data_IF_763377487186
#
_entry.id   IF_763377487186
#
_cell.length_a   1.000
_cell.length_b   1.000
_cell.length_c   1.000
_cell.angle_alpha   90.00
_cell.angle_beta   90.00
_cell.angle_gamma   90.00
#
_symmetry.space_group_name_H-M   'P 1'
#
loop_
_entity.id
_entity.type
_entity.pdbx_description
1 polymer ?
#
# COMPACT_ATOMS: atom_id res chain seq x y z
N UNK A 1 -1.60 -6.93 9.03
CA UNK A 1 -2.09 -6.22 7.61
C UNK A 1 -1.05 -6.35 6.85
N UNK A 2 -1.31 -6.25 5.59
CA UNK A 2 -0.89 -5.65 4.53
C UNK A 2 -0.82 -3.92 3.92
N UNK A 3 -1.36 -3.22 4.93
CA UNK A 3 -0.91 -1.60 5.08
C UNK A 3 0.04 -1.56 6.14
N UNK A 4 0.52 -2.32 7.14
CA UNK A 4 1.00 -2.48 7.70
C UNK A 4 2.50 -2.76 7.75
N UNK A 5 2.33 -3.44 7.04
CA UNK A 5 3.63 -4.57 6.06
C UNK A 5 4.36 -3.36 5.45
N UNK A 6 3.79 -2.44 4.09
CA UNK A 6 3.66 -0.95 3.78
C UNK A 6 4.27 -0.02 4.62
N UNK A 7 3.54 0.08 6.16
CA UNK A 7 3.85 1.24 6.51
C UNK A 7 5.94 1.06 7.41
N UNK A 8 5.88 -0.29 7.65
CA UNK A 8 7.07 -0.68 8.17
C UNK A 8 8.18 -0.73 7.18
N UNK A 9 7.97 -1.26 6.04
CA UNK A 9 8.73 -1.43 5.09
C UNK A 9 9.32 0.21 4.36
N UNK A 10 8.24 1.12 4.54
CA UNK A 10 8.85 2.47 4.05
C UNK A 10 9.31 3.04 5.69
N UNK A 11 9.15 3.23 6.58
CA UNK A 11 9.77 3.03 8.16
C UNK A 11 11.32 2.64 7.84
N UNK A 12 11.51 1.46 7.39
CA UNK A 12 12.80 1.03 7.57
C UNK A 12 13.63 1.58 5.65
N UNK A 13 12.96 1.52 5.08
CA UNK A 13 13.71 2.45 4.50
C UNK A 13 14.41 3.86 4.39
N UNK A 14 13.40 4.67 4.61
CA UNK A 14 13.92 5.66 5.78
C UNK A 14 15.09 5.59 6.38
N UNK A 15 15.37 4.72 7.69
CA UNK A 15 16.24 4.44 8.34
C UNK A 15 17.64 4.26 7.73
N UNK A 16 17.24 3.48 6.37
CA UNK A 16 18.85 2.90 5.95
C UNK A 16 19.18 4.03 5.41
N UNK A 17 18.12 4.99 4.81
CA UNK A 17 18.87 6.18 4.09
C UNK A 17 19.61 6.83 4.96
N UNK A 18 19.27 7.32 6.58
CA UNK A 18 19.95 7.98 7.37
C UNK A 18 21.27 7.24 7.30
N UNK A 19 20.96 5.96 7.97
CA UNK A 19 22.55 5.34 8.03
C UNK A 19 23.40 5.31 7.22
N UNK A 20 22.92 5.07 5.57
CA UNK A 20 23.93 5.20 4.31
C UNK A 20 24.35 6.97 4.74
N UNK A 21 23.64 7.93 4.72
CA UNK A 21 24.12 9.61 5.12
C UNK A 21 25.39 9.51 6.21
N UNK A 22 25.02 8.94 7.56
CA UNK A 22 26.33 9.11 8.50
C UNK A 22 27.28 8.41 8.06
N UNK A 23 27.18 7.01 6.98
CA UNK A 23 28.17 6.60 6.75
C UNK A 23 29.09 6.80 5.85
N UNK A 24 28.25 7.58 4.69
CA UNK A 24 29.49 8.72 3.95
C UNK A 24 30.27 9.46 4.64
N UNK A 25 29.80 10.04 6.03
CA UNK A 25 30.07 10.84 6.92
C UNK A 25 30.92 10.62 7.38
N UNK A 26 31.33 9.14 7.60
CA UNK A 26 32.54 8.38 8.81
C UNK A 26 33.52 7.57 7.65
N UNK A 27 33.38 7.52 6.13
CA UNK A 27 34.17 7.00 5.40
C UNK A 27 33.84 5.42 5.24
N UNK A 28 32.60 4.99 5.68
CA UNK A 28 32.60 3.81 5.28
C UNK A 28 31.41 3.28 4.13
N UNK A 29 32.32 3.29 3.53
CA UNK A 29 31.82 3.67 1.85
C UNK A 29 30.55 2.16 1.10
N UNK A 30 31.48 1.32 1.47
CA UNK A 30 30.80 0.18 0.78
C UNK A 30 29.52 -0.30 1.74
N UNK A 31 29.02 -0.22 2.90
CA UNK A 31 28.15 -0.39 4.02
C UNK A 31 27.11 0.87 3.71
N UNK A 32 27.57 2.03 3.05
CA UNK A 32 26.50 3.28 2.74
C UNK A 32 26.40 2.62 1.38
N UNK A 33 26.56 1.99 0.23
CA UNK A 33 26.14 2.08 -0.60
C UNK A 33 25.02 0.38 -0.42
N UNK A 34 25.47 -0.38 0.71
CA UNK A 34 24.88 -1.52 1.13
C UNK A 34 23.40 -0.98 2.11
N UNK A 35 23.53 0.02 2.82
CA UNK A 35 22.52 0.64 2.93
C UNK A 35 21.31 1.55 1.87
N UNK A 36 21.75 1.96 0.93
CA UNK A 36 21.62 2.66 0.24
C UNK A 36 20.22 1.54 -0.98
N UNK A 37 21.01 0.38 -0.72
CA UNK A 37 19.93 -0.89 -2.12
C UNK A 37 19.10 -1.29 -1.37
N UNK A 38 19.48 -1.60 0.33
CA UNK A 38 18.23 -2.24 1.35
C UNK A 38 16.65 -1.18 1.53
N UNK A 39 17.46 0.20 1.06
CA UNK A 39 16.42 0.86 1.51
C UNK A 39 15.46 1.06 0.08
N UNK A 40 16.14 1.13 -1.27
CA UNK A 40 15.53 1.15 -2.43
C UNK A 40 14.75 -0.24 -2.77
N UNK A 41 15.10 -1.43 -1.80
CA UNK A 41 14.37 -2.71 -2.49
C UNK A 41 13.13 -2.73 -1.29
N UNK A 42 13.32 -2.19 -0.02
CA UNK A 42 11.95 -1.85 0.93
C UNK A 42 10.84 -1.17 0.09
N UNK A 43 11.62 0.30 -0.02
CA UNK A 43 10.66 1.18 -0.66
C UNK A 43 9.53 0.45 -1.73
N UNK A 44 10.67 -0.03 -2.96
CA UNK A 44 10.25 -0.31 -4.15
C UNK A 44 9.02 -1.49 -3.98
N UNK A 45 9.28 -2.57 -2.94
CA UNK A 45 8.57 -3.66 -2.28
C UNK A 45 7.13 -2.99 -1.41
N UNK A 46 7.01 -1.98 -0.92
CA UNK A 46 6.04 -0.94 -0.48
C UNK A 46 5.27 -0.92 -1.41
N UNK A 47 5.55 0.06 -2.11
CA UNK A 47 4.87 0.40 -3.62
C UNK A 47 4.25 -0.31 -4.04
N UNK A 48 4.95 -1.45 -4.82
CA UNK A 48 4.53 -2.64 -5.48
C UNK A 48 2.96 -3.15 -4.56
N UNK A 49 3.04 -3.30 -3.24
CA UNK A 49 2.47 -4.19 -2.42
C UNK A 49 1.25 -3.07 -2.33
N UNK A 50 1.30 -1.81 -1.97
CA UNK A 50 0.57 -0.87 -1.98
C UNK A 50 -0.12 -0.49 -2.70
N UNK A 51 0.11 -0.52 -3.83
CA UNK A 51 -0.42 0.20 -5.01
C UNK A 51 -0.97 -0.97 -6.02
N UNK A 52 -0.42 -1.73 -6.44
CA UNK A 52 -1.24 -2.92 -7.18
C UNK A 52 -1.22 -4.56 -6.02
N UNK A 53 -0.83 -4.48 -5.35
CA UNK A 53 -1.12 -5.88 -3.93
C UNK A 53 0.18 -6.54 -4.51
N UNK A 54 0.81 -6.71 -5.37
CA UNK A 54 2.01 -7.47 -6.24
C UNK A 54 2.96 -7.70 -4.78
N UNK A 55 3.22 -8.66 -4.67
CA UNK A 55 4.16 -9.51 -3.32
C UNK A 55 5.05 -10.19 -4.80
N UNK A 56 6.75 -9.50 -4.34
CA UNK A 56 7.78 -9.50 -5.39
C UNK A 56 8.89 -10.37 -4.67
N UNK A 57 9.25 -11.67 -5.61
CA UNK A 57 10.61 -12.31 -4.73
C UNK A 57 11.38 -11.61 -5.78
N UNK A 58 11.59 -10.60 -6.43
CA UNK A 58 12.66 -9.40 -7.43
C UNK A 58 13.97 -9.73 -6.69
N UNK A 59 15.47 -10.22 -6.72
CA UNK A 59 16.38 -10.03 -6.06
C UNK A 59 16.73 -8.53 -5.89
N UNK A 60 16.64 -7.26 -7.05
CA UNK A 60 17.62 -6.27 -7.42
C UNK A 60 16.15 -5.01 -7.03
N UNK A 61 16.90 -4.09 -7.24
CA UNK A 61 16.28 -2.58 -7.43
C UNK A 61 15.99 -2.51 -9.39
N UNK A 62 16.83 -3.27 -10.20
CA UNK A 62 16.53 -3.09 -11.45
C UNK A 62 14.92 -3.88 -11.98
N UNK A 63 15.08 -5.00 -11.28
CA UNK A 63 13.90 -6.04 -11.72
C UNK A 63 12.56 -5.43 -11.22
N UNK A 64 12.78 -4.81 -9.31
CA UNK A 64 11.43 -4.18 -8.78
C UNK A 64 10.93 -3.18 -9.75
N UNK A 65 12.17 -2.07 -10.44
CA UNK A 65 11.50 -0.98 -11.43
C UNK A 65 11.10 -1.27 -12.55
N UNK A 66 11.71 -2.68 -13.14
CA UNK A 66 10.60 -3.45 -14.48
C UNK A 66 9.35 -3.59 -13.97
N UNK A 67 8.92 -4.29 -12.80
CA UNK A 67 8.01 -4.72 -12.35
C UNK A 67 6.78 -3.58 -11.97
N UNK A 68 7.22 -2.44 -11.66
CA UNK A 68 7.10 -1.45 -11.32
C UNK A 68 6.27 -0.95 -12.79
N UNK A 69 7.41 -0.57 -13.47
CA UNK A 69 6.98 -0.24 -15.20
C UNK A 69 6.05 -0.77 -15.95
N UNK A 70 5.80 -2.30 -16.14
CA UNK A 70 4.72 -3.07 -16.23
C UNK A 70 2.73 -3.47 -15.83
N UNK A 71 3.44 -2.54 -14.42
CA UNK A 71 2.03 -2.53 -13.79
C UNK A 71 1.53 -1.41 -13.65
N UNK A 72 2.42 -0.14 -13.65
CA UNK A 72 1.76 1.50 -14.33
C UNK A 72 1.38 1.15 -16.09
N UNK A 73 1.90 0.25 -16.50
CA UNK A 73 1.40 0.19 -17.97
C UNK A 73 -0.18 -0.57 -18.28
N UNK A 74 -0.34 -1.35 -17.38
CA UNK A 74 -1.04 -2.08 -17.26
C UNK A 74 -2.54 -1.19 -16.69
N UNK A 75 -2.08 -0.43 -15.46
CA UNK A 75 -2.94 0.60 -15.23
C UNK A 75 -3.20 1.81 -16.17
N UNK A 76 -2.50 2.18 -17.43
CA UNK A 76 -2.93 2.98 -18.29
C UNK A 76 -1.97 4.39 -17.70
N UNK A 77 -1.49 4.19 -16.90
CA UNK A 77 -0.20 5.39 -16.71
C UNK A 77 0.84 5.17 -17.66
N UNK A 78 0.91 5.45 -18.65
CA UNK A 78 1.81 5.73 -19.88
C UNK A 78 3.11 6.95 -19.62
N UNK A 79 2.28 8.39 -18.95
CA UNK A 79 3.57 9.16 -18.67
C UNK A 79 4.72 8.78 -17.53
N UNK A 80 3.75 8.15 -16.80
CA UNK A 80 4.98 7.91 -15.13
C UNK A 80 5.56 6.39 -16.20
N UNK A 81 5.32 5.64 -17.15
CA UNK A 81 5.93 4.49 -17.84
C UNK A 81 6.98 5.43 -18.13
N UNK A 82 6.90 5.77 -19.22
CA UNK A 82 7.60 7.21 -20.08
C UNK A 82 8.98 7.50 -18.99
N UNK A 83 9.04 8.15 -18.01
CA UNK A 83 9.32 9.04 -16.75
C UNK A 83 10.35 8.14 -16.17
N UNK A 84 9.65 7.00 -15.80
CA UNK A 84 10.30 5.69 -15.13
C UNK A 84 11.27 5.18 -16.17
N UNK A 85 10.58 4.96 -17.50
CA UNK A 85 11.72 4.25 -18.39
C UNK A 85 13.65 5.24 -18.55
N UNK A 86 12.65 6.83 -18.90
CA UNK A 86 14.24 7.33 -18.90
C UNK A 86 14.80 7.66 -17.91
N UNK A 87 14.27 8.33 -16.33
CA UNK A 87 15.49 7.51 -15.26
C UNK A 87 16.23 6.53 -15.11
N UNK A 88 15.60 5.11 -15.45
CA UNK A 88 16.23 3.78 -15.14
C UNK A 88 17.10 4.07 -16.77
N UNK A 89 16.94 4.50 -17.70
CA UNK A 89 17.92 4.74 -19.12
C UNK A 89 19.47 5.54 -18.38
N UNK A 90 18.90 6.71 -17.93
CA UNK A 90 19.65 7.88 -17.49
C UNK A 90 20.93 7.75 -16.17
N UNK A 91 20.23 6.36 -15.44
CA UNK A 91 21.13 6.03 -14.46
C UNK A 91 21.77 4.35 -14.58
N UNK A 92 21.70 3.65 -15.69
CA UNK A 92 21.51 2.07 -15.73
C UNK A 92 22.97 1.92 -15.27
N UNK A 93 23.99 2.31 -15.09
CA UNK A 93 25.71 1.89 -14.54
C UNK A 93 25.06 2.40 -13.02
N UNK A 94 24.61 3.34 -12.35
CA UNK A 94 24.18 3.14 -11.27
C UNK A 94 23.30 2.29 -10.19
N UNK A 95 22.59 2.30 -11.36
CA UNK A 95 21.41 0.85 -10.70
C UNK A 95 22.13 -0.44 -10.61
N UNK A 96 23.25 -0.92 -12.14
CA UNK A 96 24.01 -1.51 -11.76
C UNK A 96 24.95 -1.85 -10.69
N UNK A 97 25.50 -1.11 -9.98
CA UNK A 97 26.29 -0.90 -9.18
C UNK A 97 25.60 -1.11 -7.32
N UNK A 98 24.73 -0.27 -8.05
CA UNK A 98 23.88 -0.73 -6.14
C UNK A 98 22.94 -2.29 -5.87
N UNK A 99 23.15 -2.73 -7.55
CA UNK A 99 22.45 -3.90 -7.29
C UNK A 99 23.45 -5.00 -7.00
N UNK A 100 24.42 -4.48 -7.33
CA UNK A 100 25.74 -6.01 -7.14
C UNK A 100 26.49 -5.69 -5.58
N UNK A 101 25.88 -4.16 -4.46
CA UNK A 101 26.61 -3.68 -3.27
C UNK A 101 26.15 -4.86 -2.35
N UNK A 102 25.03 -5.59 -2.87
CA UNK A 102 24.75 -6.56 -2.05
C UNK A 102 25.69 -7.29 -1.65
N UNK A 103 26.14 -7.92 -2.93
CA UNK A 103 27.18 -9.42 -2.64
C UNK A 103 28.59 -8.61 -2.57
N UNK A 104 28.62 -7.56 -3.25
CA UNK A 104 30.20 -7.52 -3.07
C UNK A 104 30.29 -6.80 -1.87
N UNK A 105 29.64 -5.41 -1.47
CA UNK A 105 30.25 -4.62 -0.17
C UNK A 105 30.07 -5.66 1.34
N UNK A 106 29.54 -7.17 1.15
CA UNK A 106 29.94 -7.94 1.99
C UNK A 106 30.78 -9.16 2.39
N UNK A 107 31.00 -9.89 1.13
CA UNK A 107 31.74 -11.12 0.51
C UNK A 107 32.85 -10.90 -0.35
N UNK A 108 33.19 -9.93 -0.86
CA UNK A 108 34.04 -9.52 -1.80
C UNK A 108 35.23 -8.90 -1.40
N UNK A 109 36.46 -9.43 -0.89
CA UNK A 109 37.59 -9.28 -0.69
C UNK A 109 38.24 -8.11 -1.76
N UNK A 110 37.55 -7.71 -2.57
CA UNK A 110 38.48 -6.89 -3.61
C UNK A 110 37.69 -5.60 -4.15
N UNK A 111 36.44 -5.81 -3.65
CA UNK A 111 35.97 -4.60 -4.39
C UNK A 111 35.52 -3.55 -3.37
N UNK A 112 35.99 -2.18 -3.77
CA UNK A 112 35.63 -1.24 -2.88
C UNK A 112 34.88 0.38 -3.46
N UNK A 113 34.06 0.45 -2.79
CA UNK A 113 33.20 1.89 -3.34
C UNK A 113 34.13 3.13 -2.94
N UNK A 114 33.93 3.84 -3.29
CA UNK A 114 34.52 5.59 -3.46
C UNK A 114 33.61 6.14 -2.90
N UNK A 115 33.74 7.18 -2.37
CA UNK A 115 33.14 8.13 -1.69
C UNK A 115 32.01 9.10 -2.64
N UNK A 116 32.56 9.02 -4.03
CA UNK A 116 31.62 9.58 -5.00
C UNK A 116 30.70 8.47 -5.49
N UNK A 117 30.62 7.06 -5.70
CA UNK A 117 29.72 5.93 -5.29
C UNK A 117 28.99 5.90 -4.67
N UNK A 118 29.17 5.84 -3.13
CA UNK A 118 28.10 6.25 -1.83
C UNK A 118 27.21 7.23 -2.24
N UNK A 119 27.99 8.60 -2.65
CA UNK A 119 27.38 10.02 -2.64
C UNK A 119 25.90 9.95 -3.95
N UNK A 120 26.83 9.13 -5.22
CA UNK A 120 25.93 9.11 -6.28
C UNK A 120 24.62 8.28 -6.35
N UNK A 121 25.08 7.39 -5.14
CA UNK A 121 23.90 6.43 -5.09
C UNK A 121 22.64 6.40 -3.83
N UNK A 122 23.26 7.46 -2.67
CA UNK A 122 22.28 7.86 -2.14
C UNK A 122 21.41 9.40 -2.88
N UNK A 123 22.40 10.20 -3.75
CA UNK A 123 21.21 11.03 -4.73
C UNK A 123 20.50 10.46 -5.59
N UNK A 124 20.82 9.34 -6.07
CA UNK A 124 19.74 8.66 -6.95
C UNK A 124 18.65 7.76 -5.91
N UNK A 125 19.01 7.69 -4.95
CA UNK A 125 18.01 7.02 -4.32
C UNK A 125 16.52 7.78 -3.64
N UNK A 126 17.45 9.34 -3.03
CA UNK A 126 16.49 10.08 -2.95
C UNK A 126 15.27 10.61 -4.09
N UNK A 127 16.14 10.74 -5.52
CA UNK A 127 15.67 10.97 -6.60
C UNK A 127 14.84 9.91 -6.99
N UNK A 128 15.04 8.51 -7.21
CA UNK A 128 14.26 7.73 -7.17
C UNK A 128 12.85 7.35 -5.99
N UNK A 129 12.69 8.01 -4.69
CA UNK A 129 12.34 7.81 -3.56
C UNK A 129 10.86 9.14 -4.46
N UNK A 130 11.61 10.24 -4.58
CA UNK A 130 10.61 11.51 -4.84
C UNK A 130 9.55 11.26 -6.17
N UNK A 131 10.42 10.38 -7.09
CA UNK A 131 9.38 9.95 -8.44
C UNK A 131 8.66 8.64 -7.64
N UNK A 132 8.86 7.79 -6.84
CA UNK A 132 7.92 7.13 -6.40
C UNK A 132 6.68 7.49 -5.52
N UNK A 133 7.23 8.86 -4.87
CA UNK A 133 6.10 9.51 -4.05
C UNK A 133 4.82 9.49 -4.72
N UNK A 134 5.29 11.16 -5.88
CA UNK A 134 4.45 11.08 -7.25
C UNK A 134 3.70 9.85 -8.14
N UNK A 135 4.21 9.14 -8.11
CA UNK A 135 3.69 7.75 -8.26
C UNK A 135 2.40 7.04 -7.70
N UNK A 136 2.99 7.08 -5.94
CA UNK A 136 1.90 6.60 -5.05
C UNK A 136 0.79 8.08 -5.15
N UNK A 137 0.86 9.43 -5.27
CA UNK A 137 0.16 10.02 -5.45
C UNK A 137 -0.94 10.41 -6.49
N UNK A 138 -0.28 9.85 -7.62
CA UNK A 138 -1.01 9.84 -8.76
C UNK A 138 -1.72 8.52 -8.99
N UNK A 139 -1.37 7.28 -8.53
CA UNK A 139 -1.68 6.24 -8.75
C UNK A 139 -3.44 6.36 -8.10
N UNK A 140 -3.20 6.81 -6.74
CA UNK A 140 -4.11 6.81 -6.16
C UNK A 140 -5.37 7.41 -6.43
N UNK A 141 -5.18 8.82 -6.83
CA UNK A 141 -5.99 9.73 -7.68
C UNK A 141 -6.66 9.26 -8.91
N UNK A 142 -6.33 8.62 -9.21
CA UNK A 142 -6.59 8.03 -11.13
C UNK A 142 -8.04 6.90 -11.20
N UNK A 143 -8.37 6.75 -10.04
CA UNK A 143 -9.82 6.06 -10.05
C UNK A 143 -10.14 4.77 -11.19
N UNK A 144 -9.39 4.51 -11.65
CA UNK A 144 -9.18 3.94 -12.78
C UNK A 144 -8.97 2.18 -12.71
N UNK A 145 -10.02 1.08 -13.22
CA UNK A 145 -10.33 -0.46 -13.43
C UNK A 145 -8.28 -1.00 -13.42
N UNK A 146 -8.55 -2.33 -12.61
CA UNK A 146 -7.33 -2.84 -12.35
C UNK A 146 -6.70 -2.56 -10.98
N UNK A 147 -5.76 -3.62 -10.56
CA UNK A 147 -5.15 -3.61 -9.34
C UNK A 147 -4.71 -2.10 -8.68
N UNK A 148 -4.59 -1.13 -9.82
CA UNK A 148 -4.28 0.20 -9.27
C UNK A 148 -5.69 0.70 -8.72
N UNK A 149 -6.95 0.19 -9.77
CA UNK A 149 -8.22 0.68 -9.79
C UNK A 149 -8.57 0.44 -8.52
N UNK A 150 -8.19 -0.68 -8.13
CA UNK A 150 -8.79 -1.35 -6.70
C UNK A 150 -8.37 -0.40 -5.75
N UNK A 151 -7.04 0.24 -5.63
CA UNK A 151 -7.01 0.66 -4.45
C UNK A 151 -7.34 2.38 -4.52
N UNK A 152 -7.97 2.83 -5.95
CA UNK A 152 -8.71 3.97 -6.52
C UNK A 152 -9.73 3.79 -5.59
N UNK A 153 -10.42 2.91 -5.84
CA UNK A 153 -11.60 2.52 -5.62
C UNK A 153 -11.94 2.95 -4.12
N UNK A 154 -11.41 2.22 -3.65
CA UNK A 154 -10.78 1.92 -1.63
C UNK A 154 -10.82 3.27 -1.52
N UNK A 155 -10.23 3.88 -1.65
CA UNK A 155 -10.02 5.36 -1.14
C UNK A 155 -10.91 6.24 -1.21
N UNK A 156 -11.99 5.78 -2.38
CA UNK A 156 -12.99 6.62 -2.30
C UNK A 156 -13.78 6.14 -0.93
N UNK A 157 -13.91 5.47 -0.19
CA UNK A 157 -14.88 4.73 0.81
C UNK A 157 -15.67 6.12 1.46
N UNK A 158 -14.82 7.20 1.85
CA UNK A 158 -15.23 8.67 2.34
C UNK A 158 -16.43 9.04 1.24
N UNK A 159 -16.62 9.09 0.08
CA UNK A 159 -17.77 8.96 -0.80
C UNK A 159 -19.21 8.13 -0.71
N UNK A 160 -19.27 6.82 0.08
CA UNK A 160 -20.27 5.90 0.51
C UNK A 160 -20.63 6.06 1.77
N UNK A 161 -19.62 6.40 2.41
CA UNK A 161 -20.35 6.41 4.06
C UNK A 161 -21.94 6.81 4.22
N UNK A 162 -22.34 8.07 3.86
CA UNK A 162 -23.85 8.31 4.06
C UNK A 162 -24.29 7.27 3.69
N UNK A 163 -24.29 6.72 1.95
CA UNK A 163 -25.23 6.20 1.32
C UNK A 163 -25.61 4.64 2.27
N UNK A 164 -23.65 3.97 3.06
CA UNK A 164 -23.66 2.81 3.38
C UNK A 164 -24.64 3.05 4.64
N UNK A 165 -24.36 4.19 5.88
CA UNK A 165 -25.76 3.99 6.30
C UNK A 165 -26.93 4.58 6.45
N UNK A 166 -27.05 4.80 5.22
CA UNK A 166 -28.58 4.84 4.98
C UNK A 166 -28.92 3.25 4.83
N UNK A 167 -28.65 2.38 3.64
CA UNK A 167 -28.54 1.28 3.49
C UNK A 167 -28.57 0.30 4.39
N UNK A 168 -27.86 0.53 5.55
CA UNK A 168 -27.87 -0.31 6.58
C UNK A 168 -28.88 0.40 7.77
N UNK A 169 -29.54 1.11 8.15
CA UNK A 169 -30.52 1.76 9.03
C UNK A 169 -31.63 1.47 8.04
N UNK A 170 -31.72 1.00 6.69
CA UNK A 170 -32.88 0.51 6.41
C UNK A 170 -33.42 -1.06 6.47
N UNK A 171 -32.08 -1.80 6.43
CA UNK A 171 -32.29 -3.20 6.36
C UNK A 171 -32.09 -3.81 7.81
N UNK A 172 -31.12 -2.81 8.82
CA UNK A 172 -31.36 -3.46 10.25
C UNK A 172 -31.16 -2.23 11.38
N UNK A 173 -32.37 -1.74 11.46
CA UNK A 173 -32.76 -0.25 12.45
C UNK A 173 -32.19 0.22 13.43
N UNK A 174 -32.09 -1.48 14.02
CA UNK A 174 -31.82 -1.37 15.47
C UNK A 174 -30.14 -1.47 15.80
N UNK A 175 -29.51 -1.67 14.81
CA UNK A 175 -28.45 -1.66 14.62
C UNK A 175 -27.49 -0.45 14.86
N UNK A 176 -25.94 -0.48 15.11
CA UNK A 176 -24.84 0.32 14.95
C UNK A 176 -23.95 0.31 13.80
N UNK A 177 -23.37 0.88 13.17
CA UNK A 177 -22.71 0.43 12.32
C UNK A 177 -21.46 1.46 12.39
N UNK A 178 -20.12 0.82 12.18
CA UNK A 178 -18.92 1.59 12.05
C UNK A 178 -18.37 0.81 10.81
N UNK A 179 -17.04 2.05 10.73
CA UNK A 179 -16.25 1.25 9.50
C UNK A 179 -14.69 1.17 10.44
N UNK A 180 -14.09 0.42 10.03
CA UNK A 180 -12.64 0.06 11.12
C UNK A 180 -11.56 -0.31 10.42
N UNK A 181 -10.84 -0.89 11.10
CA UNK A 181 -9.32 -1.32 10.17
C UNK A 181 -8.56 -0.22 9.39
N UNK A 182 -7.99 -0.84 8.47
CA UNK A 182 -7.16 -0.06 7.29
C UNK A 182 -7.55 1.05 6.58
N UNK A 183 -8.87 1.12 6.40
CA UNK A 183 -9.57 2.42 5.98
C UNK A 183 -8.98 3.44 6.48
N UNK A 184 -9.78 3.62 8.09
CA UNK A 184 -9.73 4.92 9.39
C UNK A 184 -8.44 5.10 9.27
N UNK A 185 -6.82 3.96 9.13
CA UNK A 185 -5.85 3.66 9.43
C UNK A 185 -5.18 4.63 8.46
N UNK A 186 -5.80 5.10 7.34
CA UNK A 186 -4.65 5.55 6.17
C UNK A 186 -3.77 4.39 5.84
N UNK A 187 -4.40 3.31 5.47
CA UNK A 187 -3.63 2.04 5.40
C UNK A 187 -3.47 1.37 4.47
N UNK A 188 -4.80 1.88 3.52
CA UNK A 188 -5.32 0.84 2.11
C UNK A 188 -4.05 0.84 1.24
N UNK A 189 -4.39 -0.35 1.15
CA UNK A 189 -3.25 -1.22 -0.41
C UNK A 189 -4.61 -1.91 -1.28
N UNK A 190 -4.11 -1.89 -2.69
CA UNK A 190 -4.54 -2.47 -3.67
C UNK A 190 -5.10 -4.09 -2.96
N UNK A 191 -4.29 -4.93 -1.47
CA UNK A 191 -5.22 -5.68 -1.44
C UNK A 191 -5.86 -5.79 -0.16
N UNK A 192 -6.41 -4.69 -0.05
CA UNK A 192 -7.01 -4.22 1.19
C UNK A 192 -8.97 -4.35 0.87
N UNK A 193 -9.57 -4.08 2.08
CA UNK A 193 -11.83 -4.23 2.04
C UNK A 193 -11.97 -3.03 2.53
N UNK A 194 -13.01 -2.70 3.10
CA UNK A 194 -13.19 -1.55 3.89
C UNK A 194 -14.37 -2.52 4.65
N UNK A 195 -13.99 -2.93 6.44
CA UNK A 195 -14.41 -3.72 7.57
C UNK A 195 -15.46 -2.47 7.68
N UNK A 196 -16.91 -3.08 7.57
CA UNK A 196 -17.61 -2.33 8.14
C UNK A 196 -18.33 -3.48 9.37
N UNK A 197 -18.25 -2.89 10.75
CA UNK A 197 -19.04 -3.74 11.78
C UNK A 197 -20.00 -3.18 12.26
N UNK A 198 -21.08 -4.17 12.42
CA UNK A 198 -22.67 -3.94 12.44
C UNK A 198 -23.04 -4.83 14.00
N UNK A 199 -23.02 -3.50 15.08
CA UNK A 199 -23.43 -3.89 16.29
C UNK A 199 -24.96 -3.75 16.39
N UNK A 200 -25.65 -5.13 16.64
CA UNK A 200 -27.11 -5.26 16.97
C UNK A 200 -27.23 -5.91 18.54
N UNK A 201 -28.65 -5.54 18.58
CA UNK A 201 -28.82 -6.25 19.79
C UNK A 201 -29.26 -7.87 20.11
N UNK A 202 -29.59 -7.90 18.91
CA UNK A 202 -29.67 -9.60 18.52
C UNK A 202 -29.33 -10.10 16.71
N UNK A 203 -28.00 -10.05 16.70
CA UNK A 203 -27.69 -10.54 15.42
C UNK A 203 -27.91 -12.09 14.98
N UNK A 204 -28.12 -12.12 13.39
CA UNK A 204 -28.25 -13.43 13.18
C UNK A 204 -27.10 -14.70 13.29
N UNK A 205 -27.33 -15.79 13.35
CA UNK A 205 -26.21 -16.51 14.18
C UNK A 205 -26.32 -17.33 13.03
N UNK A 206 -27.02 -17.89 12.10
CA UNK A 206 -26.75 -18.59 11.46
C UNK A 206 -26.03 -18.37 9.72
N UNK A 207 -25.13 -19.20 9.46
CA UNK A 207 -24.46 -18.44 8.49
C UNK A 207 -25.11 -17.76 7.23
N UNK A 208 -26.47 -18.49 6.72
CA UNK A 208 -27.60 -18.41 5.61
C UNK A 208 -28.03 -16.99 6.33
N UNK A 209 -28.75 -17.18 7.43
CA UNK A 209 -29.65 -15.71 8.09
C UNK A 209 -28.18 -14.88 7.98
N UNK A 210 -27.21 -14.25 8.16
CA UNK A 210 -25.81 -13.45 7.67
C UNK A 210 -26.06 -13.09 6.24
N UNK A 211 -25.59 -14.15 5.50
CA UNK A 211 -25.97 -13.96 3.90
C UNK A 211 -27.28 -13.03 3.71
N UNK A 212 -28.70 -13.70 4.17
CA UNK A 212 -29.68 -12.73 3.83
C UNK A 212 -29.58 -11.17 4.09
N UNK A 213 -28.93 -11.25 5.22
CA UNK A 213 -29.09 -10.03 5.61
C UNK A 213 -28.25 -9.02 4.97
N UNK A 214 -26.81 -9.57 5.02
CA UNK A 214 -25.55 -8.94 4.23
C UNK A 214 -26.20 -8.49 2.50
N UNK A 215 -26.56 -9.47 1.77
CA UNK A 215 -27.12 -9.37 0.63
C UNK A 215 -28.07 -8.07 0.71
N UNK A 216 -29.45 -8.12 1.51
CA UNK A 216 -30.02 -6.93 1.15
C UNK A 216 -29.64 -5.48 1.62
N UNK A 217 -28.17 -5.42 2.46
CA UNK A 217 -27.75 -4.30 2.57
C UNK A 217 -26.96 -3.47 1.00
N UNK A 218 -26.39 -5.24 0.48
CA UNK A 218 -25.78 -4.78 -1.00
C UNK A 218 -26.58 -4.19 -2.07
N UNK A 219 -27.89 -4.87 -2.09
CA UNK A 219 -28.93 -4.67 -2.86
C UNK A 219 -29.31 -3.27 -2.48
N UNK A 220 -29.84 -2.82 -1.60
CA UNK A 220 -29.83 -1.19 -0.74
C UNK A 220 -28.91 -0.34 -1.53
N UNK A 221 -27.47 -0.95 -1.44
CA UNK A 221 -26.43 0.14 -2.30
C UNK A 221 -26.05 -0.05 -3.63
N UNK A 222 -26.70 -0.78 -4.04
CA UNK A 222 -26.72 -0.94 -5.51
C UNK A 222 -27.95 0.12 -6.32
N UNK A 223 -29.14 0.20 -5.70
CA UNK A 223 -29.70 1.08 -5.95
C UNK A 223 -29.80 1.98 -6.06
N UNK A 224 -28.80 2.75 -5.19
CA UNK A 224 -27.63 3.84 -4.62
C UNK A 224 -26.85 4.49 -5.39
N UNK A 225 -26.28 3.51 -6.70
CA UNK A 225 -25.22 4.03 -7.24
C UNK A 225 -23.69 3.00 -6.97
N UNK A 226 -23.86 2.45 -5.67
CA UNK A 226 -22.86 2.24 -5.16
C UNK A 226 -22.36 0.43 -6.03
N UNK A 227 -21.27 0.42 -7.06
CA UNK A 227 -21.29 -0.79 -7.55
C UNK A 227 -20.96 -2.10 -7.07
N UNK A 228 -21.53 -3.06 -7.30
CA UNK A 228 -21.76 -4.52 -6.66
C UNK A 228 -20.53 -5.15 -6.20
N UNK A 229 -19.67 -4.48 -7.24
CA UNK A 229 -18.07 -5.09 -6.97
C UNK A 229 -17.17 -4.21 -5.90
N UNK A 230 -17.76 -3.12 -5.42
CA UNK A 230 -17.37 -2.24 -4.23
C UNK A 230 -17.01 -3.21 -2.96
N UNK A 231 -15.69 -3.00 -2.39
CA UNK A 231 -15.10 -4.16 -1.50
C UNK A 231 -15.25 -3.68 -0.23
N UNK A 232 -16.94 -3.99 0.16
CA UNK A 232 -17.16 -3.84 1.94
C UNK A 232 -17.40 -5.54 2.27
N UNK A 233 -16.53 -5.44 3.20
CA UNK A 233 -16.32 -6.42 3.92
C UNK A 233 -17.42 -6.63 5.46
N UNK A 234 -19.03 -6.85 5.53
CA UNK A 234 -20.01 -6.85 6.79
C UNK A 234 -19.33 -7.73 7.97
N UNK A 235 -19.09 -7.21 8.93
CA UNK A 235 -19.02 -7.86 10.27
C UNK A 235 -20.43 -7.71 11.42
N UNK A 236 -21.03 -8.68 11.37
CA UNK A 236 -22.65 -8.30 11.81
C UNK A 236 -21.97 -8.94 13.21
N UNK A 237 -22.30 -8.53 14.35
CA UNK A 237 -21.69 -9.06 15.73
C UNK A 237 -22.78 -8.42 16.73
N UNK A 238 -22.85 -8.92 18.27
CA UNK A 238 -23.71 -8.56 18.78
C UNK A 238 -22.88 -7.46 19.73
N UNK A 239 -23.37 -6.48 20.60
CA UNK A 239 -22.84 -5.24 21.01
C UNK A 239 -21.64 -5.38 22.10
N UNK A 240 -22.15 -6.76 22.93
CA UNK A 240 -20.82 -7.32 23.93
C UNK A 240 -19.44 -6.99 22.62
N UNK A 241 -19.39 -8.05 22.02
CA UNK A 241 -18.70 -8.32 20.92
C UNK A 241 -17.85 -6.69 20.58
N UNK A 242 -18.86 -6.49 19.65
CA UNK A 242 -18.28 -4.94 19.48
C UNK A 242 -17.71 -3.97 20.29
N UNK A 243 -18.07 -4.14 21.49
CA UNK A 243 -17.27 -3.28 22.58
C UNK A 243 -15.66 -4.10 22.95
N UNK A 244 -15.64 -5.27 22.64
CA UNK A 244 -14.54 -5.13 22.95
C UNK A 244 -13.49 -5.00 21.71
N UNK A 245 -13.84 -5.17 20.34
CA UNK A 245 -13.02 -4.69 18.81
C UNK A 245 -13.25 -3.39 18.80
N UNK A 246 -13.66 -2.54 18.84
CA UNK A 246 -13.83 -1.37 18.53
C UNK A 246 -12.85 -0.25 19.83
N UNK A 247 -12.26 -0.68 20.85
CA UNK A 247 -10.90 -0.16 20.90
C UNK A 247 -9.35 -0.71 20.46
N UNK A 248 -9.59 -1.75 19.82
CA UNK A 248 -8.51 -2.40 19.80
C UNK A 248 -8.35 -1.57 18.21
N UNK A 249 -9.35 -1.09 17.90
CA UNK A 249 -8.85 -0.46 16.10
C UNK A 249 -9.04 1.05 15.98
N UNK A 250 -8.67 1.63 15.30
CA UNK A 250 -9.70 2.86 14.48
C UNK A 250 -10.43 2.53 14.28
N UNK A 251 -11.52 3.50 14.37
CA UNK A 251 -12.84 3.26 14.07
C UNK A 251 -13.77 4.49 13.63
N UNK A 252 -14.58 4.68 13.18
CA UNK A 252 -15.78 5.55 12.67
C UNK A 252 -17.02 5.24 12.87
N UNK A 253 -17.45 5.93 13.37
CA UNK A 253 -19.45 5.63 13.82
C UNK A 253 -19.97 6.15 12.10
N UNK A 254 -20.68 5.50 11.56
CA UNK A 254 -21.60 5.65 10.70
C UNK A 254 -23.34 6.20 11.05
N UNK A 255 -23.63 5.52 11.54
CA UNK A 255 -25.16 4.99 12.68
C UNK A 255 -25.29 4.72 14.01
#
# INVERSE_FOLDING_TARGET
MSGEAVREMLRRAGSFLRSAALRIDWGDYDLACYDVEQALQLYLKAVLLELFGVETRARGVLERLSILRRELAKAGHNDLVSRLSDLVRDNRVLIDLIDTSYIEARYSAGISYAKEDAKASLDFAEKLIEFLEEVRARVKSSGGLGPAGRLGLLVRWRDYIDILGIAIKETMPDCKAYIMGGAVGDRLTARSDIDVLIACPDPPIRARDIAIATTKIREALEKRGVEWTYLLEFHIVDEKLAEKILPRERSIRII
#
